data_IF_284822645154
#
_entry.id   IF_284822645154
#
_cell.length_a   1.000
_cell.length_b   1.000
_cell.length_c   1.000
_cell.angle_alpha   90.00
_cell.angle_beta   90.00
_cell.angle_gamma   90.00
#
_symmetry.space_group_name_H-M   'P 1'
#
loop_
_entity.id
_entity.type
_entity.pdbx_description
1 polymer ?
#
# COMPACT_ATOMS: atom_id res chain seq x y z
N UNK A 1 -18.16 4.78 -56.12
CA UNK A 1 -18.99 5.05 -55.33
C UNK A 1 -18.80 3.92 -53.91
N UNK A 2 -18.17 3.85 -53.35
CA UNK A 2 -17.60 2.47 -52.18
C UNK A 2 -18.45 3.36 -50.73
N UNK A 3 -18.71 2.76 -49.87
CA UNK A 3 -19.99 3.50 -49.08
C UNK A 3 -18.61 2.94 -47.49
N UNK A 4 -18.14 4.07 -47.16
CA UNK A 4 -17.35 4.36 -45.56
C UNK A 4 -17.79 3.56 -44.64
N UNK A 5 -17.30 2.46 -44.29
CA UNK A 5 -17.16 2.08 -42.77
C UNK A 5 -17.09 3.06 -42.16
N UNK A 6 -18.51 3.15 -41.28
CA UNK A 6 -18.02 3.53 -39.85
C UNK A 6 -17.32 3.02 -38.96
N UNK A 7 -16.36 3.48 -38.32
CA UNK A 7 -15.99 3.31 -37.46
C UNK A 7 -16.72 2.88 -36.20
N UNK A 8 -16.55 1.79 -35.69
CA UNK A 8 -17.83 1.32 -34.14
C UNK A 8 -17.57 1.78 -32.92
N UNK A 9 -17.76 2.92 -32.47
CA UNK A 9 -18.08 3.30 -30.80
C UNK A 9 -17.10 2.27 -30.35
N UNK A 10 -16.28 2.11 -29.04
CA UNK A 10 -16.19 0.88 -28.21
C UNK A 10 -16.99 1.12 -27.16
N UNK A 11 -17.63 0.10 -27.02
CA UNK A 11 -18.73 -0.57 -26.31
C UNK A 11 -18.41 -0.56 -24.53
N UNK A 12 -19.00 0.00 -24.21
CA UNK A 12 -18.45 0.25 -22.21
C UNK A 12 -18.03 -0.61 -21.69
N UNK A 13 -18.49 -1.60 -22.33
CA UNK A 13 -17.82 -3.09 -21.32
C UNK A 13 -16.14 -3.18 -21.42
N UNK A 14 -15.89 -2.54 -22.50
CA UNK A 14 -14.04 -2.68 -22.49
C UNK A 14 -13.43 -1.82 -22.24
N UNK A 15 -13.76 -1.04 -21.17
CA UNK A 15 -13.05 0.27 -20.47
C UNK A 15 -13.01 -0.20 -19.33
N UNK A 16 -14.21 -1.50 -18.63
CA UNK A 16 -14.44 -1.69 -17.16
C UNK A 16 -13.31 -2.97 -17.36
N UNK A 17 -13.22 -3.67 -18.10
CA UNK A 17 -12.14 -4.56 -18.17
C UNK A 17 -11.21 -4.57 -18.29
N UNK A 18 -10.74 -3.75 -19.35
CA UNK A 18 -9.25 -2.32 -19.34
C UNK A 18 -8.86 -1.88 -18.10
N UNK A 19 -9.91 -1.68 -16.92
CA UNK A 19 -9.33 -0.78 -15.93
C UNK A 19 -9.27 -1.77 -14.84
N UNK A 20 -9.74 -3.19 -14.97
CA UNK A 20 -9.94 -4.29 -13.89
C UNK A 20 -8.12 -5.02 -14.15
N UNK A 21 -7.42 -5.14 -15.28
CA UNK A 21 -6.26 -5.61 -15.67
C UNK A 21 -5.15 -5.81 -15.08
N UNK A 22 -5.24 -4.58 -13.71
CA UNK A 22 -4.17 -4.81 -12.52
C UNK A 22 -4.53 -4.03 -11.43
N UNK A 23 -6.10 -5.04 -11.14
CA UNK A 23 -6.28 -4.55 -9.92
C UNK A 23 -5.92 -5.83 -9.22
N UNK A 24 -5.40 -5.82 -7.32
CA UNK A 24 -4.92 -6.84 -7.08
C UNK A 24 -5.91 -8.23 -6.99
N UNK A 25 -5.26 -9.17 -7.13
CA UNK A 25 -5.83 -10.34 -6.89
C UNK A 25 -6.60 -10.87 -5.41
N UNK A 26 -5.31 -10.51 -4.83
CA UNK A 26 -5.49 -11.36 -3.47
C UNK A 26 -5.12 -10.09 -2.27
N UNK A 27 -6.39 -9.74 -1.46
CA UNK A 27 -6.20 -8.53 -0.49
C UNK A 27 -5.84 -9.22 0.99
N UNK A 28 -4.98 -8.57 1.36
CA UNK A 28 -4.78 -8.59 2.95
C UNK A 28 -5.27 -7.81 3.91
N UNK A 29 -5.94 -7.86 4.75
CA UNK A 29 -6.42 -7.22 5.61
C UNK A 29 -5.58 -7.01 7.58
N UNK A 30 -4.95 -6.49 7.88
CA UNK A 30 -4.07 -6.94 9.54
C UNK A 30 -5.66 -6.09 10.21
N UNK A 31 -6.47 -7.04 10.80
CA UNK A 31 -7.84 -6.69 11.61
C UNK A 31 -6.75 -6.61 13.08
N UNK A 32 -7.20 -4.97 13.78
CA UNK A 32 -6.87 -5.09 15.18
C UNK A 32 -8.11 -5.24 15.86
N UNK A 33 -9.29 -5.48 15.21
CA UNK A 33 -10.87 -5.24 16.03
C UNK A 33 -11.39 -6.52 14.99
N UNK A 34 -12.50 -7.35 16.04
CA UNK A 34 -13.31 -8.27 15.03
C UNK A 34 -14.91 -7.59 15.39
N UNK A 35 -14.91 -6.95 16.50
CA UNK A 35 -16.55 -6.43 16.96
C UNK A 35 -16.05 -4.94 17.48
N UNK A 36 -16.71 -3.85 17.25
CA UNK A 36 -16.59 -4.25 15.19
C UNK A 36 -15.78 -4.42 14.61
N UNK A 37 -15.84 -4.55 13.06
CA UNK A 37 -14.43 -4.81 12.55
C UNK A 37 -13.90 -3.41 11.95
N UNK A 38 -12.62 -3.78 12.31
CA UNK A 38 -11.64 -2.75 12.41
C UNK A 38 -11.66 -1.68 10.84
N UNK A 39 -11.05 -0.58 10.72
CA UNK A 39 -11.02 0.08 9.65
C UNK A 39 -10.48 -0.34 8.67
N UNK A 40 -9.06 -1.49 8.89
CA UNK A 40 -8.65 -2.01 7.67
C UNK A 40 -9.41 -2.74 6.86
N UNK A 41 -9.97 -3.58 8.17
CA UNK A 41 -10.70 -4.51 7.58
C UNK A 41 -12.04 -4.40 6.92
N UNK A 42 -12.71 -2.87 7.56
CA UNK A 42 -13.95 -2.47 6.36
C UNK A 42 -13.01 -1.93 5.19
N UNK A 43 -12.05 -1.42 5.20
CA UNK A 43 -11.26 -0.60 3.86
C UNK A 43 -11.07 -1.96 3.04
N UNK A 44 -10.73 -2.42 3.21
CA UNK A 44 -10.41 -4.19 2.42
C UNK A 44 -11.56 -4.60 1.88
N UNK A 45 -12.46 -5.25 2.29
CA UNK A 45 -13.70 -5.32 2.14
C UNK A 45 -14.63 -4.60 1.16
N UNK A 46 -14.32 -3.22 1.24
CA UNK A 46 -15.14 -2.09 -0.01
C UNK A 46 -13.95 -2.36 -0.97
N UNK A 47 -12.60 -2.28 -1.04
CA UNK A 47 -11.43 -2.65 -2.64
C UNK A 47 -11.81 -3.84 -2.88
N UNK A 48 -11.83 -5.12 -1.89
CA UNK A 48 -12.18 -6.34 -2.61
C UNK A 48 -13.22 -6.52 -3.04
N UNK A 49 -14.18 -5.73 -3.51
CA UNK A 49 -15.29 -6.01 -3.88
C UNK A 49 -15.98 -5.23 -4.75
N UNK A 50 -14.75 -3.92 -4.98
CA UNK A 50 -14.88 -3.48 -5.65
C UNK A 50 -13.77 -3.65 -7.13
N UNK A 51 -12.63 -4.69 -6.84
CA UNK A 51 -12.31 -4.85 -7.96
C UNK A 51 -12.07 -6.50 -7.83
N UNK A 52 -13.19 -7.30 -7.38
CA UNK A 52 -13.32 -8.81 -7.56
C UNK A 52 -12.11 -9.58 -6.87
N UNK A 53 -11.37 -9.44 -6.01
CA UNK A 53 -10.76 -9.50 -5.42
C UNK A 53 -10.91 -10.58 -4.26
N UNK A 54 -10.00 -11.94 -3.91
CA UNK A 54 -9.71 -12.46 -3.13
C UNK A 54 -9.73 -11.89 -1.74
N UNK A 55 -10.27 -12.18 -0.59
CA UNK A 55 -10.32 -11.14 0.89
C UNK A 55 -9.84 -12.22 1.57
N UNK A 56 -8.39 -12.31 2.46
CA UNK A 56 -7.73 -12.71 3.50
C UNK A 56 -7.79 -11.53 5.02
N UNK A 57 -8.58 -11.68 5.90
CA UNK A 57 -8.34 -10.37 7.00
C UNK A 57 -7.77 -11.73 8.04
N UNK A 58 -6.59 -10.78 8.18
CA UNK A 58 -5.38 -11.64 9.32
C UNK A 58 -6.36 -10.97 10.91
N UNK A 59 -6.07 -11.72 11.68
CA UNK A 59 -6.16 -10.80 13.63
C UNK A 59 -5.07 -11.36 14.27
N UNK A 60 -4.23 -10.34 14.58
CA UNK A 60 -2.99 -11.00 15.20
C UNK A 60 -3.67 -10.61 16.70
N UNK A 61 -3.80 -11.59 17.36
CA UNK A 61 -3.99 -11.79 18.63
C UNK A 61 -2.86 -11.42 19.84
N UNK A 62 -3.48 -11.29 20.96
CA UNK A 62 -1.66 -10.89 22.05
C UNK A 62 -0.90 -12.29 21.91
N UNK A 63 0.04 -11.63 22.04
CA UNK A 63 0.72 -12.77 22.20
C UNK A 63 1.10 -13.91 23.24
N UNK A 64 0.38 -14.84 23.70
CA UNK A 64 0.43 -15.66 24.93
C UNK A 64 1.81 -15.35 25.66
N UNK A 65 1.61 -15.12 26.99
CA UNK A 65 3.22 -14.67 27.54
C UNK A 65 4.00 -15.90 27.49
N UNK A 66 5.41 -15.75 26.58
CA UNK A 66 6.47 -16.65 26.45
C UNK A 66 6.70 -17.12 28.12
N UNK A 67 5.69 -18.11 28.40
CA UNK A 67 7.03 -18.94 29.82
C UNK A 67 8.25 -19.04 29.51
N UNK A 68 9.47 -18.39 30.12
CA UNK A 68 10.74 -18.40 30.04
C UNK A 68 11.71 -19.17 29.79
N UNK A 69 11.38 -20.16 29.08
CA UNK A 69 11.78 -21.91 29.10
C UNK A 69 11.75 -23.11 28.16
N UNK A 70 11.14 -21.74 26.76
CA UNK A 70 11.32 -22.64 25.57
C UNK A 70 12.27 -21.97 24.14
N UNK A 71 13.45 -23.08 24.02
CA UNK A 71 14.15 -22.87 23.28
C UNK A 71 13.98 -23.27 22.08
N UNK A 72 12.48 -23.50 21.32
CA UNK A 72 12.14 -24.14 20.13
C UNK A 72 11.93 -22.68 19.18
N UNK A 73 12.34 -22.64 18.42
CA UNK A 73 11.84 -22.13 17.51
C UNK A 73 10.76 -22.72 16.64
N UNK A 74 9.52 -22.24 16.80
CA UNK A 74 8.46 -22.95 16.15
C UNK A 74 8.76 -22.21 14.53
N UNK A 75 8.75 -23.05 13.62
CA UNK A 75 8.00 -22.92 11.94
C UNK A 75 7.05 -21.91 12.01
N UNK A 76 7.51 -20.68 11.51
CA UNK A 76 6.54 -19.60 11.28
C UNK A 76 5.24 -19.75 11.05
N UNK A 77 5.13 -20.79 9.74
CA UNK A 77 4.08 -21.73 9.28
C UNK A 77 3.22 -22.64 9.87
N UNK A 78 3.53 -23.15 11.33
CA UNK A 78 3.02 -23.72 12.42
C UNK A 78 2.63 -23.30 12.78
N UNK A 79 3.05 -22.12 13.11
CA UNK A 79 1.92 -21.13 14.07
C UNK A 79 1.04 -20.23 13.40
N UNK A 80 1.69 -19.91 12.36
CA UNK A 80 0.36 -19.47 11.36
C UNK A 80 -1.12 -19.92 11.23
N UNK A 81 -1.11 -21.51 11.06
CA UNK A 81 -2.09 -22.63 10.68
C UNK A 81 -3.10 -23.25 11.63
N UNK A 82 -1.94 -22.97 12.98
CA UNK A 82 -3.24 -23.43 14.19
C UNK A 82 -4.35 -23.10 14.55
N UNK A 83 -5.96 -23.63 13.70
CA UNK A 83 -7.14 -23.41 14.40
C UNK A 83 -7.07 -23.98 15.96
N UNK A 84 -7.31 -22.58 16.85
CA UNK A 84 -7.66 -23.04 17.77
C UNK A 84 -9.38 -22.69 17.92
N UNK A 85 -10.42 -23.89 18.33
CA UNK A 85 -11.44 -24.06 18.38
C UNK A 85 -12.79 -22.75 18.72
N UNK A 86 -12.07 -21.94 18.94
CA UNK A 86 -12.91 -20.52 19.60
C UNK A 86 -13.03 -19.48 18.30
N UNK A 87 -12.49 -19.85 16.78
CA UNK A 87 -12.33 -18.90 16.26
C UNK A 87 -13.07 -19.37 14.93
N UNK A 88 -13.97 -20.53 14.74
CA UNK A 88 -14.95 -20.48 13.98
C UNK A 88 -15.86 -19.57 13.93
N UNK A 89 -16.59 -19.52 14.79
CA UNK A 89 -17.70 -18.24 15.15
C UNK A 89 -17.19 -16.75 14.17
N UNK A 90 -15.96 -16.10 14.67
CA UNK A 90 -15.28 -15.25 14.21
C UNK A 90 -15.07 -15.25 12.29
N UNK A 91 -14.97 -16.38 12.11
CA UNK A 91 -14.03 -16.97 10.51
C UNK A 91 -16.09 -16.72 9.57
N UNK A 92 -17.08 -17.39 10.43
CA UNK A 92 -18.08 -17.48 9.87
C UNK A 92 -18.93 -16.22 9.74
N UNK A 93 -18.58 -15.66 10.88
CA UNK A 93 -19.09 -14.17 10.78
C UNK A 93 -18.19 -12.95 10.10
N UNK A 94 -17.18 -13.21 9.56
CA UNK A 94 -16.25 -12.17 8.47
C UNK A 94 -16.79 -13.13 7.34
N UNK A 95 -16.71 -14.08 6.88
CA UNK A 95 -16.91 -14.59 5.72
C UNK A 95 -18.53 -14.24 4.99
N UNK A 96 -19.49 -14.50 5.98
CA UNK A 96 -20.89 -13.67 6.08
C UNK A 96 -21.40 -12.35 5.81
N UNK A 97 -20.22 -11.46 6.33
CA UNK A 97 -20.53 -10.22 6.56
C UNK A 97 -19.70 -9.55 5.08
N UNK A 98 -18.46 -10.08 4.87
CA UNK A 98 -17.69 -9.95 3.38
C UNK A 98 -18.69 -10.04 2.06
N UNK A 99 -19.41 -11.49 2.23
CA UNK A 99 -20.18 -11.79 1.01
C UNK A 99 -21.10 -11.02 0.67
N UNK A 100 -22.01 -10.24 2.59
CA UNK A 100 -23.23 -9.75 2.11
C UNK A 100 -22.59 -7.81 1.71
N UNK A 101 -21.16 -7.99 1.55
CA UNK A 101 -20.61 -6.65 0.90
C UNK A 101 -19.96 -6.96 -0.81
N UNK A 102 -20.38 -8.00 -1.37
CA UNK A 102 -19.58 -8.23 -2.21
C UNK A 102 -18.26 -9.25 -2.55
N UNK A 103 -17.41 -9.26 -1.16
CA UNK A 103 -16.71 -10.21 -1.56
C UNK A 103 -16.79 -11.62 -2.39
N UNK A 104 -16.66 -12.27 -3.22
CA UNK A 104 -16.97 -13.57 -3.85
C UNK A 104 -16.37 -14.59 -2.71
N UNK A 105 -15.16 -14.03 -2.57
CA UNK A 105 -14.13 -15.23 -1.65
C UNK A 105 -13.18 -14.21 -0.09
N UNK A 106 -13.68 -14.53 0.73
CA UNK A 106 -13.17 -14.46 2.15
C UNK A 106 -12.58 -15.37 2.69
N UNK A 107 -11.71 -14.98 3.72
CA UNK A 107 -11.40 -16.19 4.66
C UNK A 107 -10.82 -15.00 5.78
N UNK A 108 -10.91 -15.71 7.23
CA UNK A 108 -10.24 -15.16 8.10
C UNK A 108 -8.91 -15.82 8.64
N UNK A 109 -8.29 -15.50 9.50
CA UNK A 109 -6.95 -16.34 9.49
C UNK A 109 -6.74 -15.88 11.06
N UNK A 110 -6.34 -16.20 12.30
CA UNK A 110 -5.69 -15.86 13.69
C UNK A 110 -4.50 -15.86 13.91
N UNK A 111 -3.62 -15.10 14.20
CA UNK A 111 -1.99 -15.32 14.47
C UNK A 111 -2.15 -14.90 15.83
N UNK A 112 -0.49 -15.36 16.31
CA UNK A 112 -0.29 -15.03 17.62
C UNK A 112 1.08 -14.47 17.81
N UNK A 113 1.30 -14.35 15.84
CA UNK A 113 3.02 -14.36 15.79
C UNK A 113 2.78 -12.45 15.35
N UNK A 114 3.92 -11.61 15.82
CA UNK A 114 3.98 -10.27 15.27
C UNK A 114 3.66 -9.88 14.25
N UNK A 115 3.50 -8.48 13.86
CA UNK A 115 3.18 -8.21 12.31
C UNK A 115 4.38 -8.47 11.67
N UNK A 116 5.34 -8.28 11.22
CA UNK A 116 6.20 -8.48 10.66
C UNK A 116 6.45 -9.69 9.95
N UNK A 117 6.36 -10.55 10.64
CA UNK A 117 6.29 -12.64 10.38
C UNK A 117 5.08 -12.11 10.40
N UNK A 118 4.06 -12.45 10.42
CA UNK A 118 2.72 -12.15 9.43
C UNK A 118 2.59 -11.63 8.58
N UNK A 119 3.44 -10.51 7.88
CA UNK A 119 3.39 -9.80 6.15
C UNK A 119 4.38 -10.59 5.86
N UNK A 120 5.62 -10.82 6.48
CA UNK A 120 6.54 -11.69 5.71
C UNK A 120 5.83 -12.93 5.09
N UNK A 121 4.74 -13.48 5.89
CA UNK A 121 4.39 -15.22 5.30
C UNK A 121 3.31 -15.24 4.81
N UNK A 122 2.25 -14.12 5.01
CA UNK A 122 0.95 -13.83 4.13
C UNK A 122 1.47 -12.87 3.09
N UNK A 123 2.24 -11.44 3.08
CA UNK A 123 2.51 -11.18 1.81
C UNK A 123 3.23 -12.09 0.54
N UNK A 124 3.57 -13.46 0.71
CA UNK A 124 4.00 -14.18 -0.16
C UNK A 124 3.04 -14.29 -1.12
N UNK A 125 1.46 -14.47 -0.78
CA UNK A 125 0.33 -14.55 -1.55
C UNK A 125 -0.77 -13.72 -2.19
N UNK A 126 -0.48 -12.66 -1.28
CA UNK A 126 -1.24 -11.29 -1.79
C UNK A 126 -0.26 -10.27 -2.63
N UNK A 127 -1.44 -9.40 -3.22
CA UNK A 127 -0.93 -8.59 -4.01
C UNK A 127 -1.05 -6.94 -3.29
N UNK A 128 -1.75 -7.01 -2.16
CA UNK A 128 -1.67 -5.60 -1.26
C UNK A 128 -2.24 -5.96 0.06
N UNK A 129 -1.16 -5.53 0.98
CA UNK A 129 -2.12 -5.36 2.45
C UNK A 129 -2.44 -4.09 2.75
N UNK A 130 -3.96 -4.43 3.89
CA UNK A 130 -4.46 -2.75 3.93
C UNK A 130 -4.45 -3.02 5.41
N UNK A 131 -3.98 -1.99 6.53
CA UNK A 131 -3.55 -1.98 7.74
C UNK A 131 -3.85 -0.50 8.05
N UNK A 132 -3.67 -0.22 9.55
CA UNK A 132 -3.88 0.54 10.15
C UNK A 132 -2.65 1.28 10.60
N UNK A 133 -2.05 2.80 10.61
CA UNK A 133 -1.13 2.83 11.08
C UNK A 133 -0.82 2.36 12.78
N UNK A 134 -1.40 2.90 13.43
CA UNK A 134 -1.58 2.75 14.62
C UNK A 134 -1.90 0.96 15.44
N UNK A 135 -1.36 0.16 14.23
CA UNK A 135 -1.74 -1.31 14.48
C UNK A 135 -0.98 -1.98 15.43
N UNK A 136 -0.18 -1.09 15.86
CA UNK A 136 1.29 -1.91 16.87
C UNK A 136 1.19 -0.13 17.92
N UNK A 137 1.38 -0.38 18.83
CA UNK A 137 1.32 0.65 19.64
C UNK A 137 2.65 0.96 20.75
N UNK A 138 3.12 1.81 20.52
CA UNK A 138 4.08 2.38 21.58
C UNK A 138 5.22 3.21 20.76
N UNK A 139 6.34 3.38 21.56
CA UNK A 139 7.59 3.87 20.62
C UNK A 139 8.31 3.11 19.41
N UNK A 140 7.81 1.65 19.45
CA UNK A 140 8.52 0.93 18.56
C UNK A 140 7.51 1.17 17.35
N UNK A 141 6.65 1.54 17.25
CA UNK A 141 5.88 1.46 15.93
C UNK A 141 6.54 1.52 15.05
N UNK A 142 7.43 2.55 14.52
CA UNK A 142 7.85 2.71 13.26
C UNK A 142 8.97 1.70 13.05
N UNK A 143 9.47 0.60 14.26
CA UNK A 143 10.54 -0.10 13.84
C UNK A 143 9.84 -1.07 12.87
N UNK A 144 9.04 -2.15 13.64
CA UNK A 144 8.11 -2.93 13.56
C UNK A 144 7.28 -2.28 12.05
N UNK A 145 6.89 -1.71 11.84
CA UNK A 145 5.91 -1.14 10.32
C UNK A 145 7.44 -1.48 9.71
N UNK A 146 8.62 -0.37 10.33
CA UNK A 146 9.56 -0.56 9.10
C UNK A 146 9.92 -2.33 8.75
N UNK A 147 10.23 -2.99 9.93
CA UNK A 147 10.90 -4.01 9.72
C UNK A 147 9.74 -4.98 8.46
N UNK A 148 8.39 -4.92 9.23
CA UNK A 148 7.81 -5.51 8.28
C UNK A 148 7.47 -5.27 6.85
N UNK A 149 7.67 -4.01 6.60
CA UNK A 149 7.64 -3.66 5.09
C UNK A 149 8.47 -4.18 4.53
N UNK A 150 9.90 -3.80 4.86
CA UNK A 150 11.19 -4.22 4.41
C UNK A 150 10.99 -6.09 3.89
N UNK A 151 10.40 -6.50 4.92
CA UNK A 151 10.38 -8.47 4.58
C UNK A 151 9.11 -9.12 4.02
N UNK A 152 8.43 -7.87 3.67
CA UNK A 152 6.99 -8.46 3.13
C UNK A 152 6.90 -8.26 1.51
N UNK A 153 7.61 -6.95 0.61
CA UNK A 153 7.97 -6.91 -0.41
C UNK A 153 6.56 -6.76 -1.19
N UNK A 154 5.41 -6.17 -0.29
CA UNK A 154 4.22 -6.27 -0.46
C UNK A 154 3.61 -4.41 -0.55
N UNK A 155 3.01 -4.11 -1.43
CA UNK A 155 2.22 -2.69 -1.63
C UNK A 155 1.54 -2.85 0.27
N UNK A 156 1.74 -1.61 0.49
CA UNK A 156 1.38 -1.57 2.25
C UNK A 156 0.24 -0.32 2.01
N UNK A 157 -1.24 -0.19 2.44
CA UNK A 157 -2.07 0.87 2.34
C UNK A 157 -2.56 0.79 3.71
N UNK A 158 -1.46 2.12 4.31
CA UNK A 158 -1.87 2.35 5.67
C UNK A 158 -2.95 3.60 6.16
N UNK A 159 -4.18 3.02 6.65
CA UNK A 159 -5.00 3.72 6.64
C UNK A 159 -4.27 4.70 8.22
N UNK A 160 -5.08 6.45 8.45
CA UNK A 160 -4.99 6.76 9.63
C UNK A 160 -5.57 6.32 10.25
N UNK A 161 -5.50 6.63 12.05
CA UNK A 161 -6.01 6.16 12.97
C UNK A 161 -7.49 6.35 12.96
N UNK A 162 -8.40 5.50 13.19
CA UNK A 162 -10.08 6.07 13.57
C UNK A 162 -10.43 6.09 11.92
N UNK A 163 -9.83 5.96 11.02
CA UNK A 163 -10.19 5.88 9.65
C UNK A 163 -11.84 5.44 9.79
N UNK A 164 -12.66 6.02 8.72
CA UNK A 164 -14.33 6.04 8.58
C UNK A 164 -14.60 6.49 7.52
N UNK A 165 -14.01 7.39 6.67
CA UNK A 165 -14.29 8.02 5.62
C UNK A 165 -14.34 6.22 4.28
N UNK A 166 -15.20 7.00 3.43
CA UNK A 166 -15.26 5.97 2.13
C UNK A 166 -13.84 6.07 1.78
N UNK A 167 -13.15 5.11 0.76
CA UNK A 167 -11.96 5.38 -0.13
C UNK A 167 -12.32 5.53 -1.25
N UNK A 168 -11.56 6.53 -1.40
CA UNK A 168 -11.72 7.37 -2.76
C UNK A 168 -10.33 7.82 -3.24
N UNK A 169 -10.23 7.45 -4.54
CA UNK A 169 -8.78 8.36 -5.17
C UNK A 169 -8.61 8.40 -6.38
N UNK A 170 -9.70 9.66 -6.12
CA UNK A 170 -9.95 10.72 -7.19
C UNK A 170 -8.27 11.34 -7.61
N UNK A 171 -7.85 12.14 -6.29
CA UNK A 171 -6.66 12.98 -6.48
C UNK A 171 -5.37 12.33 -5.35
N UNK A 172 -4.31 11.65 -6.23
CA UNK A 172 -3.40 11.19 -5.65
C UNK A 172 -1.99 11.93 -5.78
N UNK A 173 -1.53 11.73 -4.77
CA UNK A 173 0.14 12.63 -4.74
C UNK A 173 1.21 11.77 -4.63
N UNK A 174 2.28 11.66 -5.42
CA UNK A 174 2.93 10.88 -6.02
C UNK A 174 4.39 11.40 -4.99
N UNK A 175 5.57 10.57 -3.97
CA UNK A 175 6.46 11.58 -3.87
C UNK A 175 7.62 10.67 -4.43
N UNK A 176 8.07 11.38 -5.21
CA UNK A 176 9.34 11.16 -6.07
C UNK A 176 10.41 11.50 -5.45
N UNK A 177 11.39 10.61 -5.17
CA UNK A 177 12.88 10.85 -4.89
C UNK A 177 13.96 10.23 -5.99
N UNK A 178 14.08 9.23 -6.87
CA UNK A 178 14.35 8.33 -7.83
C UNK A 178 14.75 7.36 -7.17
N UNK A 179 13.96 6.77 -6.41
CA UNK A 179 14.93 5.40 -5.62
C UNK A 179 13.69 4.52 -6.15
N UNK A 180 14.68 3.44 -6.06
CA UNK A 180 14.08 2.06 -6.46
C UNK A 180 12.39 1.87 -6.06
N UNK A 181 12.58 2.11 -4.15
CA UNK A 181 11.26 1.86 -3.41
C UNK A 181 10.35 2.78 -3.82
N UNK A 182 10.21 4.34 -5.08
CA UNK A 182 9.37 5.31 -5.02
C UNK A 182 8.94 4.21 -6.59
N UNK A 183 9.99 4.04 -7.32
CA UNK A 183 9.49 3.24 -8.50
C UNK A 183 8.75 2.19 -8.24
N UNK A 184 8.58 1.37 -7.03
CA UNK A 184 8.04 -0.18 -6.72
C UNK A 184 6.40 0.64 -6.17
N UNK A 185 7.01 1.77 -5.49
CA UNK A 185 5.37 1.91 -5.19
C UNK A 185 4.27 2.66 -6.21
N UNK A 186 4.86 3.19 -6.88
CA UNK A 186 3.91 3.80 -9.00
C UNK A 186 3.65 2.82 -8.83
N UNK A 187 4.72 1.01 -9.09
CA UNK A 187 3.91 -0.23 -9.81
C UNK A 187 2.57 -0.19 -9.20
N UNK A 188 2.99 -0.71 -7.49
CA UNK A 188 1.82 -1.24 -6.79
C UNK A 188 0.48 -0.07 -6.30
N UNK A 189 0.80 1.19 -7.24
CA UNK A 189 0.06 1.82 -6.93
C UNK A 189 -1.06 1.96 -7.98
N UNK A 190 -0.43 1.58 -9.37
CA UNK A 190 -1.41 1.30 -10.61
C UNK A 190 -2.99 1.02 -10.43
N UNK A 191 -3.48 0.48 -9.66
CA UNK A 191 -4.50 0.08 -9.97
C UNK A 191 -5.80 1.05 -9.50
N UNK A 192 -4.70 2.14 -8.30
CA UNK A 192 -5.48 3.42 -7.83
C UNK A 192 -5.15 4.15 -8.96
N UNK A 193 -4.54 4.73 -9.23
CA UNK A 193 -3.76 5.62 -10.32
C UNK A 193 -4.71 5.65 -11.52
N UNK A 194 -4.68 4.17 -12.12
CA UNK A 194 -5.88 4.46 -13.06
C UNK A 194 -7.04 4.78 -13.40
N UNK A 195 -7.79 4.80 -11.66
CA UNK A 195 -9.27 5.59 -11.50
C UNK A 195 -9.01 6.88 -11.11
N UNK A 196 -7.81 7.83 -11.11
CA UNK A 196 -7.92 9.16 -10.60
C UNK A 196 -7.99 9.71 -11.65
N UNK A 197 -8.49 11.10 -11.20
CA UNK A 197 -8.97 12.40 -11.85
C UNK A 197 -7.80 13.11 -12.25
N UNK A 198 -6.62 13.16 -11.05
CA UNK A 198 -5.95 14.02 -11.08
C UNK A 198 -4.56 13.35 -9.89
N UNK A 199 -3.36 13.04 -10.78
CA UNK A 199 -2.20 12.44 -10.64
C UNK A 199 -0.77 13.99 -10.47
N UNK A 200 -0.96 14.13 -9.16
CA UNK A 200 0.64 15.01 -9.02
C UNK A 200 1.79 14.56 -8.84
N UNK A 201 2.80 14.23 -9.06
CA UNK A 201 4.34 14.10 -8.82
C UNK A 201 4.94 14.97 -8.05
N UNK A 202 5.56 14.92 -7.03
CA UNK A 202 6.05 15.77 -6.28
C UNK A 202 7.55 15.70 -6.06
N UNK A 203 8.28 15.99 -7.02
CA UNK A 203 9.85 15.59 -7.27
C UNK A 203 10.99 16.32 -6.07
N UNK A 204 11.04 15.69 -5.36
CA UNK A 204 11.90 15.82 -3.74
C UNK A 204 13.40 15.78 -4.48
N UNK A 205 14.09 15.74 -5.51
CA UNK A 205 15.07 15.22 -6.31
C UNK A 205 16.19 16.37 -5.53
N UNK A 206 17.17 17.09 -4.93
CA UNK A 206 18.23 17.82 -4.56
C UNK A 206 18.97 18.32 -6.09
N UNK A 207 18.63 19.14 -6.61
CA UNK A 207 19.41 19.58 -7.71
C UNK A 207 20.86 19.80 -7.15
N UNK A 208 21.95 19.34 -7.32
CA UNK A 208 23.07 19.99 -7.72
C UNK A 208 23.15 21.03 -8.85
N UNK A 209 23.24 22.30 -8.73
CA UNK A 209 23.47 23.38 -9.59
C UNK A 209 24.65 22.44 -10.78
N UNK A 210 25.55 21.45 -10.70
CA UNK A 210 26.42 20.21 -11.54
C UNK A 210 25.21 19.89 -12.50
N UNK A 211 23.80 19.67 -12.78
CA UNK A 211 23.47 19.10 -13.34
C UNK A 211 23.75 19.24 -15.00
N UNK A 212 25.11 19.42 -15.37
CA UNK A 212 25.51 19.01 -16.72
C UNK A 212 26.19 17.75 -16.52
N UNK A 213 25.33 16.78 -15.87
CA UNK A 213 25.43 15.50 -15.97
C UNK A 213 25.52 15.01 -17.82
N UNK A 214 25.80 15.70 -18.59
CA UNK A 214 25.86 14.95 -19.75
C UNK A 214 26.90 13.88 -20.32
N UNK A 215 27.47 13.39 -19.23
CA UNK A 215 28.55 12.37 -19.36
C UNK A 215 28.46 10.92 -18.62
N UNK A 216 27.24 10.96 -18.20
CA UNK A 216 26.54 9.02 -17.64
C UNK A 216 26.12 8.83 -19.35
N UNK A 217 26.34 8.62 -19.88
CA UNK A 217 26.29 7.94 -21.41
C UNK A 217 26.33 6.68 -21.26
N UNK A 218 25.58 6.01 -19.34
CA UNK A 218 25.57 4.43 -19.53
C UNK A 218 24.51 4.16 -19.83
N UNK A 219 24.42 3.39 -20.60
CA UNK A 219 23.92 2.07 -21.22
C UNK A 219 22.52 1.29 -20.32
N UNK A 220 22.05 1.87 -19.52
CA UNK A 220 20.64 1.98 -19.11
C UNK A 220 19.89 3.09 -18.22
N UNK A 221 18.62 3.61 -19.45
CA UNK A 221 17.75 4.21 -19.00
C UNK A 221 17.17 4.45 -18.15
N UNK A 222 17.21 5.79 -17.61
CA UNK A 222 16.79 5.93 -16.12
C UNK A 222 15.54 6.01 -16.56
N UNK A 223 14.62 5.68 -15.50
CA UNK A 223 13.68 5.43 -14.90
C UNK A 223 12.38 7.22 -15.20
N UNK A 224 11.79 6.82 -15.91
CA UNK A 224 10.87 8.30 -16.10
C UNK A 224 9.75 7.77 -15.38
N UNK A 225 9.18 8.54 -14.75
CA UNK A 225 7.69 8.14 -13.90
C UNK A 225 6.67 8.97 -14.61
N UNK A 226 6.64 9.52 -15.73
CA UNK A 226 5.29 10.31 -16.47
C UNK A 226 5.30 9.14 -17.68
N UNK A 227 6.64 8.89 -18.48
CA UNK A 227 6.35 8.19 -19.50
C UNK A 227 5.60 6.75 -18.81
N UNK A 228 6.34 6.21 -18.15
CA UNK A 228 5.87 5.32 -17.48
C UNK A 228 3.98 5.36 -16.98
N UNK A 229 3.96 6.04 -16.76
CA UNK A 229 2.17 6.50 -16.16
C UNK A 229 1.51 6.87 -17.31
N UNK A 230 1.78 7.26 -18.74
CA UNK A 230 1.78 7.76 -19.45
C UNK A 230 1.16 6.02 -19.99
N UNK A 231 2.31 5.00 -20.80
CA UNK A 231 2.19 4.48 -20.92
C UNK A 231 1.17 2.88 -19.96
N UNK A 232 0.62 3.44 -19.19
CA UNK A 232 -0.37 2.88 -18.43
C UNK A 232 -1.69 3.57 -18.73
N UNK A 233 -2.04 4.75 -18.96
CA UNK A 233 -2.83 5.72 -19.91
C UNK A 233 -3.17 6.35 -18.40
N UNK A 234 -2.21 6.85 -17.65
CA UNK A 234 -2.67 7.20 -16.29
C UNK A 234 -1.91 8.92 -16.71
N UNK A 235 -2.71 9.61 -16.69
CA UNK A 235 -2.13 11.49 -16.50
C UNK A 235 -1.60 11.78 -15.84
N UNK A 236 -0.40 12.30 -15.79
CA UNK A 236 0.62 12.88 -14.20
C UNK A 236 0.68 14.33 -14.42
N UNK A 237 0.97 15.04 -13.90
CA UNK A 237 1.66 16.18 -13.55
C UNK A 237 2.53 16.22 -12.60
N UNK A 238 3.99 17.07 -12.74
CA UNK A 238 5.10 17.33 -11.91
C UNK A 238 5.52 18.26 -11.37
N UNK A 239 5.37 18.57 -10.02
CA UNK A 239 5.76 19.75 -9.73
C UNK A 239 7.18 19.26 -8.47
N UNK A 240 8.24 20.23 -8.94
CA UNK A 240 9.19 19.89 -8.70
C UNK A 240 9.01 21.33 -7.37
N UNK A 241 10.05 20.35 -6.08
CA UNK A 241 10.28 21.12 -4.81
C UNK A 241 11.82 21.24 -4.68
N UNK A 242 12.49 22.16 -4.21
CA UNK A 242 13.32 22.21 -3.35
C UNK A 242 13.52 22.08 -2.54
N UNK A 243 13.70 20.84 -1.94
CA UNK A 243 13.46 20.65 -0.43
C UNK A 243 14.59 20.09 0.33
N UNK A 244 15.00 20.20 1.33
CA UNK A 244 16.15 19.48 2.62
C UNK A 244 15.36 18.41 2.92
N UNK A 245 16.33 16.93 2.89
CA UNK A 245 15.71 15.97 3.03
C UNK A 245 14.68 15.88 4.41
N UNK A 246 14.89 16.78 5.64
CA UNK A 246 14.20 16.99 6.75
C UNK A 246 12.59 17.64 6.36
N UNK A 247 12.81 18.32 5.67
CA UNK A 247 11.52 19.21 5.01
C UNK A 247 10.61 18.10 3.96
N UNK A 248 11.17 17.27 3.33
CA UNK A 248 10.24 16.72 2.12
C UNK A 248 8.75 15.94 3.29
N UNK A 249 9.15 15.24 4.14
CA UNK A 249 7.98 14.55 4.74
C UNK A 249 7.09 15.90 4.54
N UNK A 250 6.93 16.81 5.81
CA UNK A 250 6.00 17.82 5.67
C UNK A 250 5.57 18.58 4.24
N UNK A 251 6.17 18.95 3.43
CA UNK A 251 6.19 19.06 2.17
C UNK A 251 5.52 18.34 1.12
N UNK A 252 5.75 17.14 1.31
CA UNK A 252 4.58 16.07 0.38
C UNK A 252 3.31 16.70 1.24
N UNK A 253 2.89 16.06 2.43
CA UNK A 253 1.69 16.74 3.22
C UNK A 253 0.81 17.99 2.68
N UNK A 254 1.65 18.81 2.70
CA UNK A 254 1.59 20.44 2.17
C UNK A 254 0.94 20.22 1.07
N UNK A 255 1.51 19.46 0.09
CA UNK A 255 1.56 19.63 -1.46
C UNK A 255 0.07 17.98 -1.80
N UNK A 256 -0.30 17.64 -0.97
CA UNK A 256 -1.34 16.83 -0.47
C UNK A 256 -2.44 17.45 -0.29
N UNK A 257 -2.42 17.99 1.36
CA UNK A 257 -3.26 18.91 1.21
C UNK A 257 -3.82 20.10 0.58
N UNK A 258 -3.01 20.85 -0.32
CA UNK A 258 -3.02 21.72 -1.45
C UNK A 258 -4.30 21.00 -2.49
N UNK A 259 -3.87 20.18 -3.01
CA UNK A 259 -4.74 19.21 -3.84
C UNK A 259 -6.16 18.69 -3.36
N UNK A 260 -6.12 18.55 -2.14
CA UNK A 260 -7.41 18.16 -1.29
C UNK A 260 -6.75 16.11 -1.85
N UNK A 261 -6.02 15.41 -1.61
CA UNK A 261 -5.44 14.44 -2.28
C UNK A 261 -6.32 13.38 -1.29
N UNK A 262 -6.73 12.18 -1.73
CA UNK A 262 -7.06 11.04 -1.02
C UNK A 262 -5.94 10.10 -1.04
N UNK A 263 -4.93 9.79 -1.41
CA UNK A 263 -3.97 8.75 -1.47
C UNK A 263 -2.58 9.94 -1.71
N UNK A 264 -2.10 9.12 -0.72
CA UNK A 264 -0.51 9.79 -0.79
C UNK A 264 0.19 8.29 -1.27
N UNK A 265 0.98 8.80 -2.12
CA UNK A 265 1.82 7.36 -2.76
C UNK A 265 3.32 7.36 -2.49
N UNK A 266 3.99 6.48 -1.70
CA UNK A 266 5.61 7.24 -1.75
C UNK A 266 6.23 5.44 -1.24
N UNK A 267 7.54 5.78 -1.38
CA UNK A 267 8.63 4.19 -1.38
C UNK A 267 8.84 4.87 0.44
N UNK A 268 9.39 3.77 0.78
CA UNK A 268 8.98 3.63 1.81
C UNK A 268 11.23 3.07 2.19
N UNK A 269 11.71 3.56 3.12
CA UNK A 269 13.20 3.29 3.13
C UNK A 269 14.23 3.66 1.87
N UNK A 270 15.29 4.23 1.63
CA UNK A 270 16.25 4.38 0.63
C UNK A 270 17.47 3.89 1.31
N UNK A 271 18.19 2.86 0.45
CA UNK A 271 19.32 2.00 0.86
C UNK A 271 20.03 2.79 1.41
N UNK A 272 20.46 3.96 1.68
CA UNK A 272 21.46 4.43 2.29
C UNK A 272 21.64 4.03 3.65
N UNK A 273 20.50 4.07 4.56
CA UNK A 273 19.90 4.11 5.78
C UNK A 273 20.03 2.68 6.00
N UNK A 274 20.13 1.39 5.38
CA UNK A 274 19.69 -0.04 5.85
C UNK A 274 20.62 -0.03 7.54
N UNK A 275 21.73 -0.20 7.27
CA UNK A 275 22.20 -0.30 7.98
C UNK A 275 21.86 -0.15 10.09
N UNK A 276 20.46 0.61 10.05
CA UNK A 276 19.95 0.54 11.03
C UNK A 276 18.82 0.68 11.83
N UNK A 277 17.89 0.08 10.47
CA UNK A 277 16.49 -0.26 10.75
C UNK A 277 14.96 1.15 11.07
N UNK A 278 16.27 2.17 10.52
CA UNK A 278 15.74 3.77 11.02
C UNK A 278 14.72 4.16 9.63
N UNK A 279 13.70 4.39 10.01
CA UNK A 279 12.72 5.34 8.83
C UNK A 279 13.05 6.29 8.68
N UNK A 280 13.12 6.61 7.27
CA UNK A 280 13.41 8.12 7.03
C UNK A 280 13.07 9.20 7.34
N UNK A 281 13.49 9.97 7.37
CA UNK A 281 13.10 11.49 8.46
C UNK A 281 11.46 11.56 7.60
N UNK A 282 11.02 11.63 6.20
CA UNK A 282 9.91 11.91 5.30
C UNK A 282 9.23 11.13 5.60
N UNK A 283 9.82 9.47 5.33
CA UNK A 283 8.77 8.38 5.60
C UNK A 283 7.90 8.89 7.03
N UNK A 284 8.95 9.10 8.47
CA UNK A 284 8.13 8.99 9.70
C UNK A 284 7.35 9.73 9.80
N UNK A 285 7.84 11.09 9.60
CA UNK A 285 6.66 12.16 9.11
C UNK A 285 5.24 12.40 8.60
N UNK A 286 5.30 11.65 7.78
CA UNK A 286 4.82 11.43 6.51
C UNK A 286 3.44 9.73 7.49
N UNK A 287 4.45 9.35 7.92
CA UNK A 287 3.50 8.12 8.95
C UNK A 287 2.35 8.62 10.27
N UNK A 288 2.95 9.76 10.78
CA UNK A 288 2.96 10.58 11.90
C UNK A 288 1.93 11.37 11.26
N UNK A 289 1.36 11.71 10.62
CA UNK A 289 1.04 13.11 10.42
C UNK A 289 -0.42 12.99 8.98
N UNK A 290 -0.12 12.11 8.26
CA UNK A 290 -0.98 11.87 6.93
C UNK A 290 -2.32 11.80 7.49
N UNK A 291 -3.13 12.61 6.96
CA UNK A 291 -4.75 12.39 7.36
C UNK A 291 -5.26 11.87 6.41
N UNK A 292 -5.18 11.32 5.39
CA UNK A 292 -5.08 10.41 4.26
C UNK A 292 -4.31 8.82 4.15
N UNK A 293 -5.15 8.03 3.46
CA UNK A 293 -4.38 6.70 3.06
C UNK A 293 -3.31 7.22 2.64
N UNK A 294 -2.15 6.03 3.13
CA UNK A 294 -0.37 6.10 2.46
C UNK A 294 -0.25 4.92 1.65
N UNK A 295 -0.05 4.70 0.42
CA UNK A 295 0.46 3.59 -0.23
C UNK A 295 1.88 3.90 0.17
N UNK A 296 2.60 2.46 0.65
CA UNK A 296 3.93 2.17 0.42
C UNK A 296 4.28 1.19 -0.08
N UNK A 297 5.86 1.30 -0.75
CA UNK A 297 5.93 -0.06 -0.92
C UNK A 297 7.71 0.23 -0.57
N UNK A 298 8.93 -1.24 -0.19
CA UNK A 298 10.02 -1.35 0.07
C UNK A 298 10.66 -1.89 -1.27
#
# INVERSE_FOLDING_TARGET
MIPGKRAAEPVDGDLDASRMRNAPGDVLAIATSSDPWSPAVTAAISLAARWGSKLTSCYIGPSPRRSANADMEPSALGMLLQPRGKDDGERDAFVAHAHRLGVAEADWVVTHAGLAPTLRALGAWHDLAVLERDVVEGAHLFDILGEAMSNSRLPCLLLPPDWSAELKFERVVIGWNGSIEAIRAIHGALPFLRTASEVVIIDGKKHSDDDDDEDDAGTVPRFNPLHYLQGHQVFASTRRLRLSPQEAGSALLKAAHGIRADLLVMGSYSHSRLREHVLGGATRHVLMHAPVPVLMEH
#
